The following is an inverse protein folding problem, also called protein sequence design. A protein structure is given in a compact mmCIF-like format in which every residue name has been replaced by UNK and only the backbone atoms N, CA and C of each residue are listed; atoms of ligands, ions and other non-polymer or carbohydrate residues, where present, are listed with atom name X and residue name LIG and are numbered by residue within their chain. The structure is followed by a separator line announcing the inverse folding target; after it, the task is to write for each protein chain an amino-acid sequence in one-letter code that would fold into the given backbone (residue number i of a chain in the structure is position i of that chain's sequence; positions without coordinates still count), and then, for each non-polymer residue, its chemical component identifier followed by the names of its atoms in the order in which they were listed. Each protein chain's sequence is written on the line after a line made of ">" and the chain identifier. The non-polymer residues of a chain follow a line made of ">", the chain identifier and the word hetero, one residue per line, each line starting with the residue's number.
data_IF_304091174394
#
_entry.id   IF_304091174394
#
_cell.length_a   1.000
_cell.length_b   1.000
_cell.length_c   1.000
_cell.angle_alpha   90.00
_cell.angle_beta   90.00
_cell.angle_gamma   90.00
#
_symmetry.space_group_name_H-M   'P 1'
#
loop_
_entity.id
_entity.type
_entity.pdbx_description
1 polymer ?
#
# COMPACT_ATOMS: atom_id res chain seq x y z
N UNK A 1 -21.02 10.52 -0.69
CA UNK A 1 -22.08 10.37 -2.07
C UNK A 1 -21.51 8.97 -2.63
N UNK A 2 -19.98 8.74 -3.12
CA UNK A 2 -19.42 7.63 -3.77
C UNK A 2 -19.13 6.16 -2.84
N UNK A 3 -19.00 6.51 -1.72
CA UNK A 3 -18.76 5.64 -0.47
C UNK A 3 -20.18 5.18 0.31
N UNK A 4 -20.58 5.98 0.47
CA UNK A 4 -22.31 5.65 0.62
C UNK A 4 -23.02 4.86 -0.15
N UNK A 5 -22.46 4.94 -1.27
CA UNK A 5 -23.65 4.21 -2.41
C UNK A 5 -22.92 3.06 -2.23
N UNK A 6 -21.42 2.75 -2.52
CA UNK A 6 -20.94 1.55 -2.20
C UNK A 6 -21.48 0.63 -0.98
N UNK A 7 -21.20 1.13 0.12
CA UNK A 7 -21.54 0.49 1.33
C UNK A 7 -22.72 0.03 1.26
N UNK A 8 -24.09 0.67 0.43
CA UNK A 8 -25.29 0.69 0.73
C UNK A 8 -25.39 -0.59 -0.04
N UNK A 9 -25.00 -1.00 -1.36
CA UNK A 9 -25.26 -2.15 -2.07
C UNK A 9 -23.89 -2.87 -1.80
N UNK A 10 -23.28 -2.75 -0.90
CA UNK A 10 -22.14 -4.32 -1.05
C UNK A 10 -21.90 -4.72 0.64
N UNK A 11 -23.21 -5.09 0.83
CA UNK A 11 -22.99 -5.02 2.29
C UNK A 11 -21.93 -6.25 3.27
N UNK A 12 -21.84 -5.88 4.27
CA UNK A 12 -20.65 -6.35 5.06
C UNK A 12 -20.41 -8.22 4.66
N UNK A 13 -19.42 -8.50 4.33
CA UNK A 13 -19.29 -10.35 4.01
C UNK A 13 -20.32 -10.68 2.95
N UNK A 14 -20.88 -10.07 1.96
CA UNK A 14 -22.08 -10.45 1.30
C UNK A 14 -21.33 -10.05 -0.02
N UNK A 15 -21.30 -11.37 -0.93
CA UNK A 15 -21.29 -10.63 -2.54
C UNK A 15 -20.10 -10.73 -2.99
N UNK A 16 -19.52 -10.76 -4.20
CA UNK A 16 -18.19 -10.78 -4.47
C UNK A 16 -16.98 -9.67 -4.00
N UNK A 17 -17.56 -8.54 -4.11
CA UNK A 17 -16.96 -7.27 -3.47
C UNK A 17 -15.86 -7.95 -1.78
N UNK A 18 -16.73 -8.96 -0.94
CA UNK A 18 -15.98 -9.21 0.10
C UNK A 18 -15.21 -10.64 0.21
N UNK A 19 -15.38 -11.29 -0.91
CA UNK A 19 -14.29 -12.29 -1.71
C UNK A 19 -12.75 -12.53 -1.49
N UNK A 20 -12.49 -11.65 -1.95
CA UNK A 20 -10.93 -11.24 -1.94
C UNK A 20 -10.54 -10.15 -1.05
N UNK A 21 -9.71 -10.94 0.30
CA UNK A 21 -8.78 -10.08 1.16
C UNK A 21 -7.87 -9.02 0.84
N UNK A 22 -7.22 -9.13 0.14
CA UNK A 22 -6.48 -8.28 -0.78
C UNK A 22 -7.13 -6.81 -1.23
N UNK A 23 -8.60 -7.32 -2.28
CA UNK A 23 -9.54 -6.25 -2.07
C UNK A 23 -10.14 -5.78 -0.75
N UNK A 24 -9.98 -6.16 -0.04
CA UNK A 24 -10.89 -5.34 1.08
C UNK A 24 -9.76 -4.86 1.53
N UNK A 25 -8.88 -5.40 2.08
CA UNK A 25 -6.96 -4.26 2.46
C UNK A 25 -7.06 -3.14 1.38
N UNK A 26 -7.18 -3.08 0.10
CA UNK A 26 -7.07 -1.95 -1.16
C UNK A 26 -8.26 -0.82 -0.82
N UNK A 27 -9.49 -1.60 -0.76
CA UNK A 27 -10.77 -0.46 -0.22
C UNK A 27 -10.66 -0.15 1.37
N UNK A 28 -9.99 -0.50 2.19
CA UNK A 28 -10.10 0.12 3.56
C UNK A 28 -9.03 1.24 3.47
N UNK A 29 -7.67 0.85 2.28
CA UNK A 29 -6.60 2.01 2.49
C UNK A 29 -7.01 3.18 1.67
N UNK A 30 -7.87 2.96 0.38
CA UNK A 30 -8.51 4.21 -0.23
C UNK A 30 -9.22 4.71 0.42
N UNK A 31 -10.62 4.13 1.65
CA UNK A 31 -10.98 5.10 2.21
C UNK A 31 -10.41 5.53 3.43
N UNK A 32 -9.34 5.36 4.24
CA UNK A 32 -8.26 5.61 5.13
C UNK A 32 -8.10 7.40 4.23
N UNK A 33 -7.02 7.10 3.18
CA UNK A 33 -6.92 8.11 2.53
C UNK A 33 -7.65 9.36 1.77
N UNK A 34 -8.86 8.58 1.29
CA UNK A 34 -10.09 9.95 0.99
C UNK A 34 -10.57 10.33 2.99
N UNK A 35 -10.32 9.81 3.76
CA UNK A 35 -10.71 10.36 5.02
C UNK A 35 -9.64 11.71 5.66
N UNK A 36 -8.15 11.41 5.25
CA UNK A 36 -7.51 12.40 5.20
C UNK A 36 -7.45 13.56 4.35
N UNK A 37 -7.56 13.45 3.42
CA UNK A 37 -8.22 14.68 2.22
C UNK A 37 -9.50 15.36 2.33
N UNK A 38 -10.70 14.83 3.08
CA UNK A 38 -11.78 15.18 2.74
C UNK A 38 -12.44 15.89 4.68
N UNK A 39 -11.38 15.16 5.63
CA UNK A 39 -11.99 15.35 7.00
C UNK A 39 -12.22 16.69 7.70
N UNK A 40 -11.66 17.76 6.67
CA UNK A 40 -12.25 19.18 7.12
C UNK A 40 -13.08 19.36 5.89
N UNK A 41 -14.01 18.83 5.07
CA UNK A 41 -15.14 19.51 4.81
C UNK A 41 -16.15 19.77 5.52
N UNK A 42 -16.84 20.82 5.97
CA UNK A 42 -18.46 20.95 6.38
C UNK A 42 -19.11 19.73 5.50
N UNK A 43 -19.18 18.86 4.79
CA UNK A 43 -19.76 17.70 4.22
C UNK A 43 -19.33 16.37 4.52
N UNK A 44 -18.05 16.57 5.29
CA UNK A 44 -17.69 15.40 6.53
C UNK A 44 -18.64 15.42 7.71
N UNK A 45 -19.81 15.04 7.64
CA UNK A 45 -20.38 15.26 8.99
C UNK A 45 -20.15 13.94 9.78
N UNK A 46 -20.61 14.42 11.45
CA UNK A 46 -20.28 13.00 12.23
C UNK A 46 -20.38 11.47 11.92
N UNK A 47 -22.23 11.75 11.59
CA UNK A 47 -22.64 10.38 10.98
C UNK A 47 -21.66 9.61 10.09
N UNK A 48 -21.56 10.76 9.03
CA UNK A 48 -20.27 9.88 8.12
C UNK A 48 -19.43 9.80 7.91
N UNK A 49 -18.44 10.22 9.40
CA UNK A 49 -16.89 9.52 9.38
C UNK A 49 -17.46 8.26 10.49
N UNK A 50 -18.59 8.34 11.31
CA UNK A 50 -18.73 7.28 12.50
C UNK A 50 -19.16 6.21 11.18
N UNK A 51 -19.80 6.36 10.40
CA UNK A 51 -20.13 5.20 9.34
C UNK A 51 -18.80 4.56 8.80
N UNK A 52 -17.99 5.78 8.08
CA UNK A 52 -16.59 5.38 7.59
C UNK A 52 -16.06 4.84 8.39
N UNK A 53 -15.89 4.92 9.53
CA UNK A 53 -15.22 4.51 11.09
C UNK A 53 -15.61 3.10 11.02
N UNK A 54 -16.84 2.53 11.08
CA UNK A 54 -17.39 0.91 10.88
C UNK A 54 -17.19 0.42 9.73
N UNK A 55 -17.42 1.00 8.25
CA UNK A 55 -16.67 0.22 7.53
C UNK A 55 -15.58 0.09 7.75
N UNK A 56 -14.29 0.67 7.98
CA UNK A 56 -12.81 1.03 8.22
C UNK A 56 -13.05 -0.98 8.98
N UNK A 57 -14.06 -0.27 10.23
CA UNK A 57 -13.53 -1.91 11.38
C UNK A 57 -14.11 -3.07 10.67
N UNK A 58 -15.28 -3.37 9.63
CA UNK A 58 -16.00 -4.15 9.06
C UNK A 58 -14.84 -5.22 8.27
N UNK A 59 -14.47 -3.75 7.04
CA UNK A 59 -12.86 -4.34 6.14
C UNK A 59 -11.74 -5.29 7.18
N UNK A 60 -11.34 -4.23 7.78
CA UNK A 60 -10.26 -5.34 8.93
C UNK A 60 -10.32 -6.52 9.53
N UNK A 61 -11.56 -6.55 9.78
CA UNK A 61 -11.94 -7.43 10.65
C UNK A 61 -12.41 -8.80 9.48
N UNK A 62 -12.52 -9.02 8.42
CA UNK A 62 -12.89 -9.69 7.46
C UNK A 62 -11.14 -10.37 7.57
N UNK A 63 -10.44 -9.42 7.11
CA UNK A 63 -9.12 -9.71 6.63
C UNK A 63 -8.29 -11.05 7.19
N UNK A 64 -8.43 -11.32 8.79
CA UNK A 64 -8.28 -12.50 9.41
C UNK A 64 -7.95 -13.65 9.17
N UNK A 65 -10.03 -13.66 8.52
CA UNK A 65 -10.58 -15.14 8.58
C UNK A 65 -10.31 -15.65 7.18
N UNK A 66 -9.39 -15.10 6.23
CA UNK A 66 -8.78 -15.48 4.65
C UNK A 66 -7.37 -15.57 5.05
N UNK A 67 -6.60 -14.73 6.07
CA UNK A 67 -5.43 -14.64 5.59
C UNK A 67 -4.54 -16.03 5.50
N UNK A 68 -4.88 -17.08 5.69
CA UNK A 68 -4.12 -18.40 5.96
C UNK A 68 -4.18 -18.68 3.98
N UNK A 69 -5.07 -18.18 3.26
CA UNK A 69 -5.25 -18.52 2.18
C UNK A 69 -4.18 -17.24 1.32
N UNK A 70 -3.88 -15.96 1.74
CA UNK A 70 -3.11 -15.40 1.13
C UNK A 70 -1.71 -15.29 1.54
N UNK A 71 -1.29 -16.28 2.66
CA UNK A 71 -0.12 -16.84 3.32
C UNK A 71 -0.19 -18.06 2.20
N UNK A 72 -0.65 -18.95 1.82
CA UNK A 72 -1.03 -19.39 1.04
C UNK A 72 -0.46 -19.81 -0.40
N UNK A 73 -0.86 -18.51 -0.89
CA UNK A 73 -0.57 -18.19 -2.48
C UNK A 73 1.12 -17.51 -2.35
N UNK A 74 1.69 -17.28 -1.38
CA UNK A 74 3.22 -16.45 -0.87
C UNK A 74 3.33 -15.58 -2.52
N UNK A 75 2.50 -14.46 -2.60
CA UNK A 75 2.68 -13.55 -3.29
C UNK A 75 2.21 -12.00 -2.45
N UNK A 76 1.84 -11.16 -3.58
CA UNK A 76 1.64 -9.96 -2.53
C UNK A 76 -0.02 -9.50 -1.99
N UNK A 77 -0.60 -10.94 -2.12
CA UNK A 77 -2.25 -10.74 -1.58
C UNK A 77 -1.56 -10.83 0.10
N UNK A 78 -0.42 -11.64 0.70
CA UNK A 78 -0.09 -11.67 2.26
C UNK A 78 0.42 -9.51 2.69
N UNK A 79 1.45 -9.18 1.37
CA UNK A 79 1.70 -8.11 2.17
C UNK A 79 0.68 -6.70 2.15
N UNK A 80 -0.31 -6.89 0.96
CA UNK A 80 -1.76 -5.89 1.33
C UNK A 80 -2.14 -6.20 2.11
N UNK A 81 -3.24 -6.86 2.22
CA UNK A 81 -3.67 -7.66 3.87
C UNK A 81 -3.25 -7.38 4.88
N UNK A 82 -1.90 -7.51 5.07
CA UNK A 82 -1.24 -6.96 6.68
C UNK A 82 -1.09 -5.45 6.30
N UNK A 83 -1.00 -4.75 5.30
CA UNK A 83 -0.88 -3.62 5.21
C UNK A 83 -2.11 -2.44 5.90
N UNK A 84 -3.15 -3.48 5.07
CA UNK A 84 -4.83 -2.98 5.62
C UNK A 84 -4.77 -3.12 6.93
N UNK A 85 -4.59 -4.40 7.25
CA UNK A 85 -4.64 -4.22 9.00
C UNK A 85 -3.61 -3.09 9.94
N UNK A 86 -2.58 -2.71 9.24
CA UNK A 86 -1.62 -1.66 9.70
C UNK A 86 -2.31 -0.60 9.97
N UNK A 87 -3.09 -0.17 8.65
CA UNK A 87 -3.96 0.99 8.25
C UNK A 87 -5.00 1.05 9.22
N UNK A 88 -5.91 -0.05 9.11
CA UNK A 88 -6.98 0.35 10.28
C UNK A 88 -6.32 0.35 11.62
N UNK A 89 -5.49 -0.17 12.46
CA UNK A 89 -4.88 0.02 13.40
C UNK A 89 -4.81 1.40 13.72
N UNK A 90 -4.02 2.13 12.74
CA UNK A 90 -3.50 3.78 12.82
C UNK A 90 -4.75 4.71 12.78
N UNK A 91 -5.86 4.48 11.73
CA UNK A 91 -6.84 5.04 12.26
C UNK A 91 -8.15 4.73 12.41
N UNK A 92 -7.86 3.80 13.68
CA UNK A 92 -8.94 3.41 14.53
C UNK A 92 -8.18 3.06 15.66
N UNK A 93 -7.36 3.84 16.56
CA UNK A 93 -6.55 3.58 17.85
C UNK A 93 -7.52 3.22 18.95
N UNK A 94 -8.81 3.54 18.93
CA UNK A 94 -9.20 2.96 20.02
C UNK A 94 -10.27 2.15 19.76
N UNK A 95 -10.58 1.44 18.68
CA UNK A 95 -11.10 0.24 18.02
C UNK A 95 -10.16 -0.86 19.55
N UNK A 96 -11.61 -1.47 19.97
CA UNK A 96 -10.94 -2.80 21.04
C UNK A 96 -10.19 -4.13 20.26
N UNK A 97 -9.99 -3.93 19.11
CA UNK A 97 -9.16 -5.21 17.77
C UNK A 97 -7.95 -4.19 17.38
N UNK A 98 -7.74 -2.74 17.69
CA UNK A 98 -6.84 -1.87 16.73
C UNK A 98 -5.04 -2.65 17.23
N UNK A 99 -4.47 -2.88 18.49
CA UNK A 99 -3.70 -3.40 19.04
C UNK A 99 -3.76 -5.18 18.59
N UNK A 100 -4.37 -5.52 18.49
CA UNK A 100 -4.29 -7.24 17.51
C UNK A 100 -4.57 -7.51 15.65
N UNK A 101 -5.03 -5.85 15.62
CA UNK A 101 -4.81 -5.85 14.19
C UNK A 101 -3.21 -5.27 13.93
N UNK A 102 -2.91 -4.10 14.23
CA UNK A 102 -1.74 -3.94 14.33
C UNK A 102 0.07 -5.17 14.16
N UNK A 103 -0.51 -5.76 15.68
CA UNK A 103 0.62 -6.77 16.10
C UNK A 103 0.10 -7.97 14.54
N UNK A 104 -0.85 -8.18 14.10
CA UNK A 104 -1.16 -9.78 13.13
C UNK A 104 -0.72 -8.57 12.02
N UNK A 105 -0.92 -6.99 11.87
CA UNK A 105 -0.10 -6.85 10.35
C UNK A 105 1.08 -6.97 10.55
N UNK A 106 1.82 -6.09 11.57
CA UNK A 106 3.28 -5.89 11.36
C UNK A 106 3.83 -7.41 11.20
N UNK A 107 3.59 -8.12 12.13
CA UNK A 107 4.09 -9.84 12.15
C UNK A 107 4.22 -10.21 10.35
N UNK A 108 3.11 -10.07 9.50
CA UNK A 108 3.05 -10.69 8.52
C UNK A 108 3.35 -10.13 7.50
N UNK A 109 3.59 -8.52 7.60
CA UNK A 109 3.85 -7.69 6.81
C UNK A 109 6.00 -7.41 6.61
N UNK A 110 6.21 -7.98 7.40
CA UNK A 110 7.59 -7.93 7.75
C UNK A 110 8.31 -9.46 7.66
N UNK A 111 7.04 -10.54 8.12
CA UNK A 111 7.80 -12.06 7.35
C UNK A 111 7.53 -12.03 5.76
N UNK A 112 6.40 -11.06 5.06
CA UNK A 112 6.42 -11.30 3.89
C UNK A 112 7.84 -10.26 2.93
N UNK A 113 8.04 -9.32 3.67
CA UNK A 113 8.83 -8.57 3.13
C UNK A 113 10.24 -9.63 2.80
N UNK A 114 10.64 -9.93 3.97
CA UNK A 114 12.09 -10.61 4.59
C UNK A 114 11.86 -12.40 3.44
N UNK A 115 10.76 -13.10 3.43
CA UNK A 115 10.81 -14.08 2.61
C UNK A 115 10.64 -14.20 1.37
N UNK A 116 9.62 -12.79 0.78
CA UNK A 116 9.48 -12.99 -0.72
C UNK A 116 10.14 -11.93 -1.63
N UNK A 117 11.56 -11.38 -0.83
CA UNK A 117 12.17 -10.38 -1.94
C UNK A 117 14.22 -11.55 -0.98
N UNK A 118 14.15 -11.69 -2.37
CA UNK A 118 15.59 -12.35 -2.35
C UNK A 118 16.42 -11.32 -1.90
N UNK A 119 17.64 -11.67 -2.16
CA UNK A 119 19.13 -11.37 -1.24
C UNK A 119 19.65 -10.16 -2.70
N UNK A 120 19.08 -10.48 -3.68
CA UNK A 120 19.30 -9.16 -4.67
C UNK A 120 18.12 -8.44 -5.17
N UNK A 121 17.01 -8.41 -3.78
CA UNK A 121 16.57 -7.28 -3.96
C UNK A 121 15.34 -8.20 -5.13
N UNK A 122 15.24 -9.27 -5.93
CA UNK A 122 14.02 -9.72 -6.88
C UNK A 122 13.07 -9.60 -6.01
N UNK A 123 11.80 -9.43 -6.64
CA UNK A 123 10.11 -10.15 -6.03
C UNK A 123 9.97 -11.44 -6.34
N UNK A 124 9.48 -12.22 -5.38
CA UNK A 124 8.75 -14.03 -5.69
C UNK A 124 7.91 -13.77 -6.74
N UNK A 125 7.26 -12.75 -7.24
CA UNK A 125 6.43 -13.34 -8.40
C UNK A 125 6.91 -12.55 -9.72
N UNK A 126 8.25 -12.70 -9.65
CA UNK A 126 8.78 -12.08 -11.39
C UNK A 126 8.42 -11.30 -12.58
N UNK A 127 7.44 -9.93 -11.65
CA UNK A 127 7.11 -9.12 -12.43
C UNK A 127 7.60 -7.69 -11.94
N UNK A 128 7.44 -6.68 -13.03
CA UNK A 128 7.82 -5.40 -12.86
C UNK A 128 6.64 -4.60 -12.21
N UNK A 129 6.07 -5.10 -12.47
CA UNK A 129 4.37 -4.24 -12.36
C UNK A 129 4.28 -4.90 -10.64
N UNK A 130 4.31 -6.01 -10.56
CA UNK A 130 3.86 -6.77 -8.83
C UNK A 130 5.08 -5.75 -7.79
N UNK A 131 6.36 -6.03 -8.79
CA UNK A 131 7.55 -5.20 -7.80
C UNK A 131 6.92 -3.68 -7.71
N UNK A 132 6.07 -2.97 -8.60
CA UNK A 132 6.07 -1.76 -8.31
C UNK A 132 5.07 -1.67 -7.45
N UNK A 133 3.67 -2.32 -7.62
CA UNK A 133 3.17 -2.85 -6.35
C UNK A 133 3.94 -3.13 -4.85
N UNK A 134 4.66 -4.04 -5.29
CA UNK A 134 5.02 -3.81 -3.55
C UNK A 134 5.51 -3.18 -2.59
N UNK A 135 6.46 -2.14 -3.72
CA UNK A 135 7.82 -0.84 -2.94
C UNK A 135 5.86 0.09 -2.11
N UNK A 136 5.13 -0.18 -3.81
CA UNK A 136 4.15 1.39 -3.43
C UNK A 136 3.33 0.52 -1.97
N UNK A 137 3.42 -0.34 -1.51
CA UNK A 137 2.72 -0.61 -0.13
C UNK A 137 3.64 -0.64 1.10
N UNK A 138 4.83 -0.81 0.64
CA UNK A 138 5.99 -0.69 1.53
C UNK A 138 6.31 1.02 2.13
N UNK A 139 5.92 1.49 1.00
CA UNK A 139 5.76 3.44 1.02
C UNK A 139 4.59 3.66 2.23
N UNK A 140 3.74 3.21 1.83
CA UNK A 140 2.45 3.67 2.79
C UNK A 140 2.17 3.33 3.82
N UNK A 141 2.63 1.63 3.64
CA UNK A 141 2.88 1.37 5.68
C UNK A 141 4.42 2.18 6.16
N UNK A 142 5.36 2.81 5.32
CA UNK A 142 6.24 2.95 6.25
C UNK A 142 5.48 5.07 6.71
N UNK A 143 4.58 5.26 6.00
CA UNK A 143 4.49 6.57 6.30
C UNK A 143 3.49 6.80 7.68
N UNK A 144 2.57 4.88 7.93
CA UNK A 144 2.01 4.82 9.38
C UNK A 144 2.82 4.55 10.16
N UNK A 145 4.31 4.20 9.83
CA UNK A 145 5.05 3.08 10.97
C UNK A 145 6.08 3.81 10.95
N UNK A 146 6.47 4.85 10.39
CA UNK A 146 8.11 5.43 10.84
C UNK A 146 9.30 5.01 10.22
N UNK A 147 9.29 3.34 10.43
CA UNK A 147 10.22 2.41 10.63
C UNK A 147 9.89 1.09 10.17
N UNK A 148 11.15 0.72 9.92
CA UNK A 148 11.01 -1.17 9.44
C UNK A 148 12.46 -1.36 10.42
N UNK A 149 11.99 -2.75 10.76
CA UNK A 149 13.29 -3.57 11.28
C UNK A 149 14.11 -3.54 10.10
N UNK A 150 15.40 -3.58 10.89
CA UNK A 150 16.60 -4.04 9.48
C UNK A 150 16.59 -4.53 8.42
N UNK A 151 16.18 -5.92 9.01
CA UNK A 151 16.42 -6.68 7.90
C UNK A 151 15.15 -6.39 6.50
N UNK A 152 14.50 -6.21 7.02
CA UNK A 152 12.82 -5.79 6.04
C UNK A 152 13.88 -4.21 5.44
N UNK A 153 13.78 -3.34 6.38
CA UNK A 153 14.18 -2.17 5.58
C UNK A 153 15.52 -2.43 4.29
N UNK A 154 16.57 -3.44 4.53
CA UNK A 154 17.29 -4.32 3.37
C UNK A 154 16.94 -4.92 2.71
N UNK A 155 16.34 -5.26 2.69
CA UNK A 155 15.11 -5.95 1.40
C UNK A 155 14.50 -4.73 0.55
N UNK A 156 14.21 -3.87 1.30
CA UNK A 156 13.15 -3.27 0.24
C UNK A 156 14.28 -2.07 -0.66
N UNK A 157 15.10 -1.50 -0.04
CA UNK A 157 16.31 -1.12 -0.51
C UNK A 157 17.21 -1.54 -1.14
N UNK A 158 17.15 -3.33 -1.45
CA UNK A 158 17.77 -3.95 -2.46
C UNK A 158 16.58 -4.25 -3.68
N UNK A 159 15.14 -4.08 -3.33
CA UNK A 159 14.30 -4.18 -4.31
C UNK A 159 14.22 -2.54 -5.16
N UNK A 160 14.45 -2.07 -4.18
CA UNK A 160 14.46 -0.25 -5.02
C UNK A 160 15.52 -0.32 -5.47
N UNK A 161 16.89 -0.46 -5.35
CA UNK A 161 18.00 -0.35 -6.63
C UNK A 161 17.48 -1.36 -7.59
N UNK A 162 17.26 -2.89 -7.76
CA UNK A 162 16.95 -3.73 -8.81
C UNK A 162 16.10 -2.92 -9.90
N UNK A 163 14.97 -2.33 -9.05
CA UNK A 163 13.77 -1.62 -10.19
C UNK A 163 14.23 -0.75 -10.56
N UNK A 164 15.21 0.10 -9.58
CA UNK A 164 15.52 1.31 -10.66
C UNK A 164 16.98 0.89 -11.67
N UNK A 165 17.65 -0.17 -11.74
CA UNK A 165 18.49 -0.85 -12.45
C UNK A 165 17.52 -0.85 -13.97
N UNK A 166 16.52 -1.11 -13.81
CA UNK A 166 15.85 -1.44 -14.98
C UNK A 166 14.98 -0.29 -15.51
N UNK A 167 15.08 0.57 -14.69
CA UNK A 167 14.14 2.02 -15.30
C UNK A 167 15.09 2.83 -16.26
N UNK A 168 14.60 3.13 -17.65
CA UNK A 168 15.07 3.89 -18.37
C UNK A 168 14.25 5.31 -17.83
N UNK A 169 15.63 6.30 -17.89
CA UNK A 169 15.56 7.59 -16.66
C UNK A 169 14.84 9.00 -17.64
N UNK A 170 14.82 8.48 -18.89
CA UNK A 170 14.39 8.99 -19.73
C UNK A 170 12.73 9.31 -19.91
N UNK A 171 12.05 7.87 -20.18
CA UNK A 171 10.58 7.85 -19.78
C UNK A 171 10.04 7.15 -19.31
N UNK A 172 10.95 6.97 -17.85
CA UNK A 172 10.27 5.84 -16.43
C UNK A 172 10.53 4.44 -16.99
N UNK A 173 10.06 4.19 -17.89
CA UNK A 173 9.16 2.87 -18.53
C UNK A 173 10.61 1.41 -17.69
N UNK A 174 10.06 0.76 -17.81
CA UNK A 174 10.87 -0.60 -17.36
C UNK A 174 10.65 -1.71 -18.25
N UNK A 175 11.14 -2.30 -18.03
CA UNK A 175 10.93 -4.06 -19.30
C UNK A 175 9.47 -4.71 -18.66
N UNK A 176 8.35 -5.06 -19.30
CA UNK A 176 7.25 -5.34 -19.14
C UNK A 176 7.22 -7.03 -18.71
N UNK A 177 8.30 -7.33 -17.91
CA UNK A 177 8.28 -8.74 -17.06
C UNK A 177 7.17 -9.14 -16.65
N UNK A 178 6.97 -10.52 -16.47
CA UNK A 178 6.37 -11.56 -16.03
C UNK A 178 4.51 -11.09 -16.00
N UNK A 179 3.58 -11.22 -14.82
CA UNK A 179 2.21 -10.97 -15.04
C UNK A 179 1.95 -9.48 -15.05
N UNK A 180 1.34 -8.37 -15.81
CA UNK A 180 0.58 -7.41 -15.64
C UNK A 180 -0.29 -7.23 -15.60
N UNK A 181 -1.69 -6.96 -15.09
CA UNK A 181 -2.65 -6.54 -14.79
C UNK A 181 -3.02 -5.53 -15.09
N UNK A 182 -2.35 -4.51 -15.03
CA UNK A 182 -2.65 -2.97 -14.44
C UNK A 182 -2.27 -2.29 -12.56
N UNK A 183 -2.26 -3.60 -11.69
CA UNK A 183 -2.01 -3.16 -10.34
C UNK A 183 -1.12 -2.05 -10.19
N UNK A 184 -2.34 -1.18 -9.06
CA UNK A 184 -1.66 -0.16 -9.13
C UNK A 184 -2.53 0.84 -7.23
N UNK A 185 -1.83 1.01 -6.57
CA UNK A 185 -1.99 0.59 -5.05
C UNK A 185 -3.17 1.91 -5.23
N UNK A 186 -2.05 3.10 -5.13
CA UNK A 186 -2.68 4.25 -5.49
C UNK A 186 -2.57 5.14 -6.28
N UNK A 187 -2.75 5.74 -7.64
CA UNK A 187 -2.33 6.88 -8.46
C UNK A 187 -2.21 7.92 -8.23
N UNK A 188 -1.43 8.43 -7.25
CA UNK A 188 -1.12 9.53 -6.47
C UNK A 188 -0.34 10.51 -7.33
N UNK A 189 -0.07 10.69 -9.00
CA UNK A 189 0.25 11.56 -9.58
C UNK A 189 0.02 11.05 -10.92
N UNK A 190 0.51 12.42 -11.27
CA UNK A 190 0.22 12.68 -12.97
C UNK A 190 0.78 12.00 -14.06
N UNK A 191 1.45 11.40 -13.79
CA UNK A 191 2.12 10.76 -14.64
C UNK A 191 1.47 9.39 -15.09
N UNK A 192 1.64 9.01 -16.24
CA UNK A 192 1.43 7.58 -16.81
C UNK A 192 1.55 6.47 -16.24
N UNK A 193 0.60 5.82 -16.33
CA UNK A 193 0.56 4.41 -15.73
C UNK A 193 1.96 3.19 -15.51
N UNK A 194 2.78 3.82 -17.35
CA UNK A 194 4.17 3.08 -17.92
C UNK A 194 5.20 4.05 -16.90
N UNK A 195 5.11 5.24 -16.45
CA UNK A 195 5.89 5.45 -15.58
C UNK A 195 6.33 5.39 -14.12
N UNK A 196 7.63 4.42 -14.08
CA UNK A 196 7.56 4.01 -12.43
C UNK A 196 8.14 4.81 -11.90
N UNK A 197 9.08 6.05 -12.65
CA UNK A 197 9.24 7.41 -11.46
C UNK A 197 8.71 7.67 -10.22
N UNK A 198 7.20 7.77 -10.00
CA UNK A 198 7.19 8.30 -9.19
C UNK A 198 7.17 7.38 -7.39
N UNK A 199 7.23 5.49 -7.79
CA UNK A 199 7.25 4.93 -7.00
C UNK A 199 8.65 5.11 -6.26
N UNK A 200 9.43 5.14 -7.91
CA UNK A 200 11.13 5.04 -7.79
C UNK A 200 11.68 5.84 -6.88
N UNK A 201 11.19 6.94 -7.45
CA UNK A 201 11.64 8.39 -6.62
C UNK A 201 11.54 8.22 -5.12
N UNK A 202 9.87 7.94 -4.92
CA UNK A 202 9.39 7.73 -3.41
C UNK A 202 10.58 6.66 -2.68
N UNK A 203 10.68 5.41 -2.98
CA UNK A 203 11.18 4.15 -2.58
C UNK A 203 12.84 4.54 -2.69
N UNK A 204 13.22 5.19 -3.58
CA UNK A 204 14.74 5.77 -3.22
C UNK A 204 15.22 6.83 -2.02
N UNK A 205 14.26 8.05 -2.00
CA UNK A 205 14.09 8.45 -0.99
C UNK A 205 14.52 8.31 0.70
N UNK A 206 13.26 6.90 0.12
CA UNK A 206 12.99 6.46 2.05
C UNK A 206 13.50 5.26 2.12
N UNK A 207 14.33 4.38 1.13
CA UNK A 207 14.80 3.02 1.35
C UNK A 207 16.53 3.36 0.98
N UNK A 208 16.78 4.06 0.34
CA UNK A 208 18.14 4.01 0.06
C UNK A 208 18.85 5.43 0.31
N UNK A 209 17.78 6.49 0.80
CA UNK A 209 18.26 8.13 1.14
C UNK A 209 19.07 8.11 0.06
N UNK A 210 18.72 8.23 -1.45
CA UNK A 210 18.66 8.98 -2.59
C UNK A 210 17.64 9.60 -3.18
N UNK A 211 18.40 10.54 -4.40
CA UNK A 211 17.18 11.31 -5.33
C UNK A 211 18.07 10.61 -6.62
N UNK A 212 17.49 9.39 -7.25
CA UNK A 212 17.83 9.01 -8.71
C UNK A 212 17.39 9.97 -10.18
N UNK A 213 16.19 10.80 -9.60
CA UNK A 213 16.03 11.68 -10.63
C UNK A 213 15.69 13.27 -10.24
N UNK A 214 15.90 14.02 -11.19
CA UNK A 214 15.80 15.57 -10.96
C UNK A 214 14.21 15.68 -11.01
N UNK A 215 14.30 16.81 -9.84
CA UNK A 215 13.03 17.72 -9.29
C UNK A 215 11.64 17.71 -10.76
N UNK A 216 11.04 17.07 -10.89
CA UNK A 216 9.59 16.74 -11.90
C UNK A 216 8.41 16.21 -11.13
N UNK A 217 7.54 16.01 -12.16
CA UNK A 217 6.20 15.26 -11.74
C UNK A 217 5.88 13.97 -11.34
N UNK A 218 6.68 13.30 -11.38
CA UNK A 218 7.02 12.16 -9.97
C UNK A 218 7.41 12.09 -8.81
N UNK A 219 7.69 13.33 -8.35
CA UNK A 219 7.68 14.42 -7.12
C UNK A 219 7.01 13.92 -6.32
N UNK A 220 5.10 14.11 -7.13
CA UNK A 220 4.28 14.27 -6.33
C UNK A 220 3.46 13.03 -5.65
N UNK A 221 3.85 11.91 -5.84
CA UNK A 221 3.92 10.65 -4.37
C UNK A 221 4.63 10.92 -3.71
N UNK A 222 5.82 11.27 -3.74
CA UNK A 222 6.31 11.52 -2.08
C UNK A 222 5.66 12.79 -1.79
N UNK A 223 5.65 13.62 -1.87
CA UNK A 223 4.66 14.75 -2.03
C UNK A 223 3.50 14.74 -0.78
N UNK A 224 2.59 13.64 -1.45
CA UNK A 224 1.21 13.02 -0.95
C UNK A 224 1.58 12.14 0.38
N UNK A 225 2.74 11.51 0.42
CA UNK A 225 3.12 10.71 1.25
C UNK A 225 3.86 11.26 2.32
N UNK A 226 4.21 12.60 2.30
CA UNK A 226 5.17 13.28 3.17
C UNK A 226 6.48 13.02 3.15
N UNK A 227 6.69 12.11 2.53
CA UNK A 227 8.52 11.58 2.21
C UNK A 227 9.48 12.35 1.33
N UNK A 228 8.71 13.98 0.88
CA UNK A 228 9.62 14.75 0.59
C UNK A 228 10.75 15.48 1.75
N UNK A 229 12.17 14.86 1.49
CA UNK A 229 13.17 15.85 1.91
C UNK A 229 13.03 17.30 1.73
N UNK A 230 12.75 17.74 2.24
CA UNK A 230 12.32 19.40 2.13
C UNK A 230 11.83 20.00 0.82
N UNK A 231 10.96 20.57 0.78
CA UNK A 231 10.84 22.09 -0.42
C UNK A 231 11.70 22.99 0.09
#
# INVERSE_FOLDING_TARGET
>A
REFEAFADINLTNLGPNWISGQEVAFRLIAFTFAYQVFSSSGTSTPDRIERLSLAIADHAARIPATLIYARAQNNNHLISEAAGLITAASCLPEHPKSRKWRDIGRHWFNHALQTQIANDGTYIQHSTNYHRLMLQIALWVYTLEGSFPKETHQKLAAATSWLLELADPGTGRVPNLGHNDGAYLQPLTSCSFHDYRPVLQAAAVTFLEEQPFPAGPWDELSLWLGLSKHA
#
